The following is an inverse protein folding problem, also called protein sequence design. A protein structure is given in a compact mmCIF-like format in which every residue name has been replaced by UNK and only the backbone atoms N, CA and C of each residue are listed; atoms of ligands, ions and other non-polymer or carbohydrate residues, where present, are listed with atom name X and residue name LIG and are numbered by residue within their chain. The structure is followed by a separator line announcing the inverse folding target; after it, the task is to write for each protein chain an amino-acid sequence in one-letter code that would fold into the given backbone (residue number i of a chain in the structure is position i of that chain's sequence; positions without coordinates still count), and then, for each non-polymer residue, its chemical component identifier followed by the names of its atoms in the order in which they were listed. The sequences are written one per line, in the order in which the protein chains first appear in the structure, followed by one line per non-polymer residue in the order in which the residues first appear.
data_IF_706650096695
#
_entry.id   IF_706650096695
#
_cell.length_a   1.000
_cell.length_b   1.000
_cell.length_c   1.000
_cell.angle_alpha   90.00
_cell.angle_beta   90.00
_cell.angle_gamma   90.00
#
_symmetry.space_group_name_H-M   'P 1'
#
loop_
_entity.id
_entity.type
_entity.pdbx_description
1 polymer ?
#
# COMPACT_ATOMS: atom_id res chain seq x y z
N UNK A 1 -12.98 -13.93 -11.72
CA UNK A 1 -12.73 -14.20 -12.93
C UNK A 1 -11.20 -12.75 -12.53
N UNK A 2 -10.17 -13.14 -12.52
CA UNK A 2 -9.10 -12.05 -12.36
C UNK A 2 -8.72 -11.46 -13.63
N UNK A 3 -9.81 -10.30 -14.58
CA UNK A 3 -8.70 -9.83 -14.90
C UNK A 3 -7.26 -9.90 -15.45
N UNK A 4 -6.69 -9.62 -16.80
CA UNK A 4 -5.56 -9.88 -17.03
C UNK A 4 -4.93 -8.71 -17.37
N UNK A 5 -4.27 -7.79 -16.08
CA UNK A 5 -3.85 -6.64 -16.51
C UNK A 5 -2.32 -6.38 -16.47
N UNK A 6 -1.88 -5.71 -17.72
CA UNK A 6 -0.77 -5.55 -18.46
C UNK A 6 -0.30 -4.35 -17.74
N UNK A 7 1.53 -4.49 -17.03
CA UNK A 7 1.72 -3.37 -16.28
C UNK A 7 2.85 -2.80 -16.56
N UNK A 8 3.17 -1.15 -16.25
CA UNK A 8 1.86 -0.15 -16.04
C UNK A 8 0.38 -0.15 -17.06
N UNK A 9 -0.40 -0.34 -16.17
CA UNK A 9 -1.95 -0.17 -16.99
C UNK A 9 -2.12 1.80 -16.53
N UNK A 10 -2.04 2.53 -17.22
CA UNK A 10 -2.24 3.95 -16.99
C UNK A 10 -3.51 4.53 -16.62
N UNK A 11 -4.54 3.35 -16.90
CA UNK A 11 -6.04 3.84 -16.50
C UNK A 11 -6.45 3.16 -15.17
N UNK A 12 -5.43 2.69 -14.48
CA UNK A 12 -5.73 2.10 -13.08
C UNK A 12 -5.50 3.48 -12.18
N UNK A 13 -6.44 3.88 -11.16
CA UNK A 13 -6.15 4.73 -9.97
C UNK A 13 -4.91 4.06 -8.97
N UNK A 14 -3.91 4.87 -8.49
CA UNK A 14 -3.39 4.54 -7.23
C UNK A 14 -3.58 5.27 -6.37
N UNK A 15 -2.91 4.47 -5.32
CA UNK A 15 -3.38 5.04 -3.47
C UNK A 15 -1.75 5.01 -3.56
N UNK A 16 -1.28 6.09 -2.78
CA UNK A 16 -0.17 6.57 -2.38
C UNK A 16 -0.82 6.25 -0.72
N UNK A 17 0.47 5.26 0.03
CA UNK A 17 0.39 4.30 1.32
C UNK A 17 2.12 4.66 1.41
N UNK A 18 2.12 5.38 3.20
CA UNK A 18 3.15 5.34 3.59
C UNK A 18 3.89 3.88 4.24
N UNK A 19 5.21 3.63 3.90
CA UNK A 19 5.74 1.96 4.80
C UNK A 19 5.66 2.87 6.38
N UNK A 20 5.27 1.32 6.98
CA UNK A 20 5.14 0.14 6.31
C UNK A 20 4.06 -0.52 6.09
N UNK A 21 2.76 0.80 5.88
CA UNK A 21 1.75 0.18 5.80
C UNK A 21 1.59 -0.58 4.08
N UNK A 22 2.19 0.27 3.36
CA UNK A 22 1.96 -0.54 2.18
C UNK A 22 2.51 -1.77 2.30
N UNK A 23 3.56 -1.97 2.73
CA UNK A 23 4.03 -3.60 2.38
C UNK A 23 3.25 -4.50 3.39
N UNK A 24 2.70 -3.95 4.78
CA UNK A 24 1.19 -4.60 5.51
C UNK A 24 0.47 -5.29 4.73
N UNK A 25 -0.12 -4.34 4.04
CA UNK A 25 -1.26 -4.45 3.02
C UNK A 25 -0.64 -5.62 1.57
N UNK A 26 0.12 -5.25 0.98
CA UNK A 26 1.13 -6.04 0.06
C UNK A 26 0.76 -7.94 0.90
N UNK A 27 1.93 -7.89 2.00
CA UNK A 27 1.51 -9.25 2.91
C UNK A 27 0.45 -9.63 2.65
N UNK A 28 -0.97 -8.90 3.02
CA UNK A 28 -2.27 -9.70 3.78
C UNK A 28 -2.36 -9.64 5.09
N UNK A 29 -1.32 -8.70 5.76
CA UNK A 29 -1.49 -8.79 7.32
C UNK A 29 -2.27 -7.53 7.56
N UNK A 30 -2.72 -6.57 6.72
CA UNK A 30 -3.38 -5.40 6.68
C UNK A 30 -4.51 -5.05 6.10
N UNK A 31 -5.56 -5.39 6.30
CA UNK A 31 -6.70 -5.78 5.02
C UNK A 31 -7.29 -4.65 5.56
N UNK A 32 -7.62 -3.74 6.26
CA UNK A 32 -8.26 -2.44 6.62
C UNK A 32 -7.62 -1.34 5.95
N UNK A 33 -7.66 -0.37 5.02
CA UNK A 33 -7.25 1.27 5.14
C UNK A 33 -8.33 1.94 5.68
N UNK A 34 -7.33 2.53 6.41
CA UNK A 34 -8.49 4.05 6.52
C UNK A 34 -7.89 5.31 6.56
N UNK A 35 -8.95 6.18 5.86
CA UNK A 35 -8.71 7.62 5.66
C UNK A 35 -9.42 8.27 6.33
N UNK A 36 -9.42 10.04 6.12
CA UNK A 36 -9.92 10.96 6.14
C UNK A 36 -11.17 11.05 5.74
N UNK A 37 -10.81 10.42 4.15
CA UNK A 37 -11.98 11.15 3.13
C UNK A 37 -12.16 9.94 2.63
N UNK A 38 -13.26 9.75 2.11
CA UNK A 38 -14.37 8.92 1.72
C UNK A 38 -13.75 8.30 -0.15
N UNK A 39 -13.66 7.46 -0.27
CA UNK A 39 -13.71 6.91 -1.96
C UNK A 39 -14.83 6.11 -2.54
N UNK A 40 -15.16 6.70 -3.60
CA UNK A 40 -15.94 5.82 -4.58
C UNK A 40 -15.33 4.96 -5.34
N UNK A 41 -13.84 5.04 -5.28
CA UNK A 41 -13.02 3.54 -6.46
C UNK A 41 -13.47 2.42 -5.70
N UNK A 42 -14.17 1.63 -6.94
CA UNK A 42 -13.68 -0.42 -6.90
C UNK A 42 -13.14 -0.81 -7.68
N UNK A 43 -12.92 -2.46 -7.48
CA UNK A 43 -11.90 -2.82 -8.26
C UNK A 43 -10.74 -2.72 -7.69
N UNK A 44 -9.84 -3.16 -9.24
CA UNK A 44 -8.31 -3.04 -8.80
C UNK A 44 -7.92 -1.98 -9.20
N UNK A 45 -6.45 -1.54 -8.15
CA UNK A 45 -5.62 -0.11 -8.20
C UNK A 45 -4.29 -0.62 -7.51
N UNK A 46 -3.66 -0.01 -8.09
CA UNK A 46 -1.94 0.65 -7.77
C UNK A 46 -1.95 0.52 -6.44
N UNK A 47 -1.12 -0.22 -5.80
CA UNK A 47 -0.44 0.53 -4.14
C UNK A 47 1.35 0.87 -4.67
N UNK A 48 0.92 2.86 -4.32
CA UNK A 48 2.51 3.62 -4.62
C UNK A 48 2.77 3.82 -3.46
N UNK A 49 3.63 3.07 -3.30
CA UNK A 49 5.22 3.26 -1.73
C UNK A 49 4.93 4.80 -1.90
N UNK A 50 4.85 5.69 -0.62
CA UNK A 50 4.78 6.84 -1.07
C UNK A 50 6.63 7.14 -0.29
N UNK A 51 7.05 8.09 -1.21
CA UNK A 51 8.23 8.64 -0.63
C UNK A 51 8.39 9.25 1.25
N UNK A 52 7.72 9.53 1.79
CA UNK A 52 7.85 9.58 3.27
C UNK A 52 7.67 8.70 4.16
N UNK A 53 7.92 8.21 5.10
CA UNK A 53 7.54 6.90 5.98
C UNK A 53 6.67 7.62 6.80
N UNK A 54 5.73 6.46 7.11
CA UNK A 54 5.03 6.44 8.75
C UNK A 54 5.54 6.60 9.86
N UNK A 55 5.68 7.82 10.62
CA UNK A 55 6.95 8.60 11.75
C UNK A 55 5.50 8.22 13.42
N UNK A 56 4.43 7.17 12.91
CA UNK A 56 3.65 7.25 14.17
C UNK A 56 3.63 5.83 15.08
N UNK A 57 3.77 6.16 16.35
CA UNK A 57 4.11 5.00 17.08
C UNK A 57 3.39 3.89 16.93
N UNK A 58 2.47 3.79 16.30
CA UNK A 58 1.46 2.35 15.55
C UNK A 58 2.30 2.17 14.42
N UNK A 59 3.12 2.92 13.28
CA UNK A 59 3.36 2.45 12.32
C UNK A 59 4.49 1.77 12.89
N UNK A 60 5.39 2.28 13.70
CA UNK A 60 7.22 1.51 14.39
C UNK A 60 6.73 0.50 15.19
N UNK A 61 5.82 0.49 15.98
CA UNK A 61 4.77 -0.85 16.47
C UNK A 61 4.92 -1.90 15.77
N UNK A 62 3.82 -1.76 14.45
CA UNK A 62 3.47 -2.74 13.34
C UNK A 62 4.79 -3.09 12.29
N UNK A 63 5.57 -2.51 12.18
CA UNK A 63 6.82 -2.73 11.91
C UNK A 63 7.64 -3.97 12.23
N UNK A 64 7.81 -3.73 13.70
CA UNK A 64 8.56 -4.51 14.79
C UNK A 64 7.80 -5.89 15.12
N UNK A 65 6.41 -5.54 14.72
CA UNK A 65 5.51 -6.64 15.04
C UNK A 65 5.75 -7.92 13.98
N UNK A 66 5.67 -7.22 12.67
CA UNK A 66 5.65 -8.03 11.40
C UNK A 66 7.46 -8.11 11.12
N UNK A 67 8.36 -7.94 11.95
CA UNK A 67 9.82 -8.51 11.59
C UNK A 67 10.12 -7.19 10.24
N UNK A 68 9.47 -6.56 9.97
CA UNK A 68 10.35 -5.56 8.36
C UNK A 68 11.12 -4.43 9.31
N UNK A 69 12.39 -4.42 8.54
CA UNK A 69 12.76 -3.38 8.21
C UNK A 69 12.63 -1.95 7.31
N UNK A 70 11.89 -1.15 7.84
CA UNK A 70 11.38 0.31 6.97
C UNK A 70 12.23 0.68 6.07
N UNK A 71 13.56 0.96 6.44
CA UNK A 71 14.63 1.81 5.63
C UNK A 71 15.21 0.85 4.89
N UNK A 72 14.72 -0.46 4.49
CA UNK A 72 15.31 -1.40 3.42
C UNK A 72 13.82 -1.19 2.21
N UNK A 73 12.85 -1.05 2.27
CA UNK A 73 11.59 -0.76 1.70
C UNK A 73 11.49 0.11 0.50
N UNK A 74 11.08 -0.21 -0.64
CA UNK A 74 11.41 0.73 -1.52
C UNK A 74 9.98 1.81 -1.21
N UNK A 75 10.55 2.55 -1.78
CA UNK A 75 9.82 4.50 -1.46
C UNK A 75 9.38 4.81 -2.86
N UNK A 76 8.31 5.98 -3.08
CA UNK A 76 8.65 6.49 -4.21
C UNK A 76 8.28 6.21 -5.83
N UNK A 77 7.66 4.77 -5.56
CA UNK A 77 7.43 3.62 -6.72
C UNK A 77 6.17 2.68 -6.13
N UNK A 78 5.87 2.48 -7.54
CA UNK A 78 4.69 1.30 -7.53
C UNK A 78 4.79 -0.15 -7.10
N UNK A 79 4.33 -0.61 -6.17
CA UNK A 79 4.99 -1.77 -5.37
C UNK A 79 4.01 -3.38 -5.70
N UNK A 80 2.75 -2.58 -5.90
CA UNK A 80 1.91 -4.05 -6.04
C UNK A 80 0.60 -3.69 -6.33
N UNK A 81 -0.77 -4.37 -6.76
CA UNK A 81 -1.84 -4.19 -6.66
C UNK A 81 -2.83 -4.23 -6.01
N UNK A 82 -3.93 -3.92 -5.25
CA UNK A 82 -4.65 -4.47 -4.29
C UNK A 82 -6.28 -4.21 -5.22
N UNK A 83 -7.14 -5.43 -4.77
CA UNK A 83 -8.74 -5.12 -4.68
C UNK A 83 -9.64 -4.34 -3.99
N UNK A 84 -9.98 -3.03 -4.28
CA UNK A 84 -11.37 -2.39 -3.16
C UNK A 84 -12.32 -2.87 -3.63
#
# INVERSE_FOLDING_TARGET
MTKRISHPDHRLPALGIRQPWAELILRGEKTIEIRSSQTQIRGTIYVYASRKLATTPHAVKAALKAGIDVTTLPTGVLVGTVEI
#
